data_IF_581255076840
#
_entry.id   IF_581255076840
#
_cell.length_a   1.000
_cell.length_b   1.000
_cell.length_c   1.000
_cell.angle_alpha   90.00
_cell.angle_beta   90.00
_cell.angle_gamma   90.00
#
_symmetry.space_group_name_H-M   'P 1'
#
loop_
_entity.id
_entity.type
_entity.pdbx_description
1 polymer ?
#
# COMPACT_ATOMS: atom_id res chain seq x y z
N UNK A 1 -1.34 11.46 14.43
CA UNK A 1 -1.07 13.08 14.87
C UNK A 1 -1.83 13.66 15.90
N UNK A 2 -3.38 12.72 16.29
CA UNK A 2 -4.15 13.36 16.94
C UNK A 2 -3.29 13.40 18.87
N UNK A 3 -2.86 13.02 18.91
CA UNK A 3 -2.16 13.20 20.48
C UNK A 3 -1.22 14.17 20.37
N UNK A 4 -0.68 14.38 19.42
CA UNK A 4 0.69 15.74 19.20
C UNK A 4 0.05 16.70 18.45
N UNK A 5 -0.81 17.06 17.83
CA UNK A 5 -1.47 18.04 17.42
C UNK A 5 -2.99 18.00 17.13
N UNK A 6 -3.65 18.66 17.43
CA UNK A 6 -5.08 19.78 17.54
C UNK A 6 -5.36 19.20 15.84
N UNK A 7 -5.23 17.80 15.13
CA UNK A 7 -5.88 17.73 13.76
C UNK A 7 -7.04 17.80 13.70
N UNK A 8 -7.60 18.19 12.36
CA UNK A 8 -8.95 18.35 11.70
C UNK A 8 -8.91 17.43 10.40
N UNK A 9 -9.85 16.92 10.23
CA UNK A 9 -9.89 15.97 8.52
C UNK A 9 -10.91 16.07 7.92
N UNK A 10 -10.40 17.03 6.75
CA UNK A 10 -10.81 17.13 5.63
C UNK A 10 -10.80 16.28 4.78
N UNK A 11 -12.02 15.39 3.88
CA UNK A 11 -11.99 14.61 3.05
C UNK A 11 -12.65 15.29 1.57
N UNK A 12 -11.83 14.84 0.39
CA UNK A 12 -12.25 15.71 -0.98
C UNK A 12 -13.78 15.29 -1.61
N UNK A 13 -13.72 14.10 -1.13
CA UNK A 13 -14.87 13.06 -1.88
C UNK A 13 -15.90 12.08 -0.51
N UNK A 14 -16.88 12.31 -0.77
CA UNK A 14 -17.61 11.24 -0.04
C UNK A 14 -17.70 9.90 -0.61
N UNK A 15 -17.29 9.59 -1.74
CA UNK A 15 -17.38 8.05 -2.51
C UNK A 15 -15.97 8.57 -3.50
N UNK A 16 -15.06 7.32 -3.56
CA UNK A 16 -14.18 7.07 -4.34
C UNK A 16 -14.16 6.08 -5.74
N UNK A 17 -14.47 6.49 -6.63
CA UNK A 17 -14.63 5.45 -8.03
C UNK A 17 -13.30 4.00 -7.15
N UNK A 18 -13.90 2.83 -7.53
CA UNK A 18 -13.07 1.87 -7.22
C UNK A 18 -13.09 1.35 -5.87
N UNK A 19 -13.43 2.33 -4.99
CA UNK A 19 -12.88 1.49 -3.46
C UNK A 19 -14.34 1.23 -3.13
N UNK A 20 -13.73 -0.20 -2.36
CA UNK A 20 -14.38 -1.33 -1.71
C UNK A 20 -15.61 -0.41 -0.98
N UNK A 21 -15.37 0.57 -1.01
CA UNK A 21 -16.48 1.36 0.57
C UNK A 21 -16.66 2.51 0.54
N UNK A 22 -17.61 2.91 0.48
CA UNK A 22 -18.14 4.65 1.08
C UNK A 22 -17.52 5.33 2.36
N UNK A 23 -16.47 6.72 2.26
CA UNK A 23 -16.32 6.56 2.94
C UNK A 23 -16.80 7.14 4.21
N UNK A 24 -18.62 7.85 4.00
CA UNK A 24 -19.61 7.44 4.89
C UNK A 24 -19.58 6.48 5.58
N UNK A 25 -19.50 4.96 5.34
CA UNK A 25 -19.22 4.11 6.00
C UNK A 25 -18.19 3.63 7.22
N UNK A 26 -17.25 4.82 7.30
CA UNK A 26 -16.20 4.57 8.25
C UNK A 26 -16.69 5.74 9.40
N UNK A 27 -17.48 6.40 9.58
CA UNK A 27 -17.93 7.33 10.10
C UNK A 27 -18.02 7.10 11.53
N UNK A 28 -18.45 5.42 12.12
CA UNK A 28 -18.44 4.78 13.31
C UNK A 28 -17.09 4.10 13.64
N UNK A 29 -16.17 3.95 12.60
CA UNK A 29 -15.00 3.71 12.73
C UNK A 29 -13.64 4.16 12.90
N UNK A 30 -13.81 5.49 12.92
CA UNK A 30 -12.66 6.80 13.07
C UNK A 30 -12.89 7.17 14.15
N UNK A 31 -12.28 7.27 14.58
CA UNK A 31 -11.27 8.09 16.27
C UNK A 31 -11.51 9.56 16.07
N UNK A 32 -11.98 10.13 15.07
CA UNK A 32 -12.54 11.51 14.70
C UNK A 32 -13.94 11.67 14.01
N UNK A 33 -14.33 13.04 13.79
CA UNK A 33 -15.66 13.14 13.11
C UNK A 33 -14.82 13.85 11.64
N UNK A 34 -15.51 12.43 10.80
CA UNK A 34 -14.83 13.32 9.18
C UNK A 34 -15.73 14.70 8.92
N UNK A 35 -15.13 15.51 8.29
CA UNK A 35 -15.69 16.48 7.67
C UNK A 35 -15.32 16.44 5.84
N UNK A 36 -16.32 16.57 5.17
CA UNK A 36 -16.61 17.06 3.48
C UNK A 36 -16.01 18.06 2.90
N UNK A 37 -15.38 18.40 2.21
CA UNK A 37 -15.49 19.07 0.90
C UNK A 37 -16.69 19.52 0.64
N UNK A 38 -17.26 20.42 0.05
CA UNK A 38 -18.49 20.66 -1.32
C UNK A 38 -18.03 20.20 -2.09
N UNK A 39 -18.65 19.97 -3.22
CA UNK A 39 -18.33 19.66 -4.35
C UNK A 39 -17.15 20.76 -5.35
N UNK A 40 -17.28 20.34 -5.95
CA UNK A 40 -15.98 20.99 -7.10
C UNK A 40 -16.84 22.45 -7.44
N UNK A 41 -16.10 23.42 -8.04
CA UNK A 41 -17.03 24.40 -8.90
C UNK A 41 -17.02 24.11 -10.65
N UNK A 42 -17.36 24.60 -11.40
CA UNK A 42 -17.56 24.52 -12.52
C UNK A 42 -17.66 22.93 -13.20
N UNK A 43 -17.86 21.53 -12.47
CA UNK A 43 -17.43 20.51 -13.25
C UNK A 43 -16.06 20.36 -12.56
N UNK A 44 -15.23 21.22 -12.08
CA UNK A 44 -14.25 20.92 -11.76
C UNK A 44 -13.96 20.18 -10.56
N UNK A 45 -13.49 18.74 -10.71
CA UNK A 45 -13.71 18.46 -9.05
C UNK A 45 -13.22 18.39 -7.77
N UNK A 46 -11.88 19.10 -8.02
CA UNK A 46 -11.06 19.79 -7.55
C UNK A 46 -10.49 21.66 -7.35
N UNK A 47 -11.36 21.72 -7.72
CA UNK A 47 -11.72 23.30 -7.74
C UNK A 47 -12.27 24.10 -6.73
N UNK A 48 -12.31 23.42 -5.66
CA UNK A 48 -12.86 23.77 -4.33
C UNK A 48 -12.32 25.19 -3.07
N UNK A 49 -13.23 25.96 -3.66
CA UNK A 49 -12.64 27.25 -3.30
C UNK A 49 -13.33 27.47 -1.77
N UNK A 50 -14.13 26.74 -1.30
CA UNK A 50 -14.47 26.94 0.24
C UNK A 50 -13.60 26.27 1.04
N UNK A 51 -11.94 26.19 0.42
CA UNK A 51 -11.10 25.98 1.35
C UNK A 51 -10.37 27.28 1.77
N UNK A 52 -10.96 28.18 1.04
CA UNK A 52 -10.61 29.57 1.66
C UNK A 52 -11.18 30.18 2.84
N UNK A 53 -12.60 29.74 3.05
CA UNK A 53 -13.33 30.24 4.44
C UNK A 53 -12.95 29.17 5.38
N UNK A 54 -12.29 27.29 5.24
CA UNK A 54 -12.32 26.61 6.26
C UNK A 54 -10.95 27.27 7.13
N UNK A 55 -9.68 27.43 6.00
CA UNK A 55 -8.64 27.85 6.52
C UNK A 55 -8.42 29.54 7.05
N UNK A 56 -9.75 30.26 6.73
CA UNK A 56 -10.03 31.52 7.73
C UNK A 56 -10.40 31.24 9.19
N UNK A 57 -11.87 30.07 9.05
CA UNK A 57 -12.11 29.54 10.77
C UNK A 57 -11.19 28.93 11.27
N UNK A 58 -10.78 27.78 10.55
CA UNK A 58 -10.18 26.86 11.70
C UNK A 58 -8.54 27.31 11.91
N UNK A 59 -7.63 28.25 10.94
CA UNK A 59 -6.60 29.04 11.12
C UNK A 59 -5.42 28.65 11.10
N UNK A 60 -4.85 26.86 10.55
CA UNK A 60 -4.55 25.93 10.86
C UNK A 60 -3.06 26.42 10.64
N UNK A 61 -2.00 25.84 11.70
CA UNK A 61 -0.33 25.84 11.33
C UNK A 61 0.33 25.99 10.15
N UNK A 62 -0.55 24.21 9.84
CA UNK A 62 -0.24 22.95 8.84
C UNK A 62 -1.10 22.60 8.25
N UNK A 63 -0.85 22.34 7.17
CA UNK A 63 -2.06 21.83 5.86
C UNK A 63 -1.64 20.56 5.19
N UNK A 64 -1.62 19.35 5.88
CA UNK A 64 -1.50 18.49 4.43
C UNK A 64 -2.63 18.65 3.80
N UNK A 65 -2.05 17.93 2.22
CA UNK A 65 -2.64 17.85 1.14
C UNK A 65 -2.41 16.55 -0.06
N UNK A 66 -3.33 16.14 -0.42
CA UNK A 66 -3.01 14.92 -1.35
C UNK A 66 -2.43 15.69 -2.32
N UNK A 67 -1.23 14.92 -2.64
CA UNK A 67 -0.31 14.60 -4.13
C UNK A 67 -0.37 15.94 -5.31
N UNK A 68 -0.52 16.65 -6.13
CA UNK A 68 -0.32 17.30 -7.40
C UNK A 68 -1.25 17.76 -7.69
N UNK A 69 -2.05 18.45 -7.12
CA UNK A 69 -3.79 18.71 -7.77
C UNK A 69 -3.47 20.93 -7.52
N UNK A 70 -5.24 20.74 -8.06
CA UNK A 70 -5.63 22.14 -8.10
C UNK A 70 -5.87 22.52 -6.52
N UNK A 71 -5.99 21.78 -5.64
CA UNK A 71 -6.85 22.31 -4.40
C UNK A 71 -5.20 22.97 -3.74
N UNK A 72 -3.71 21.77 -4.28
CA UNK A 72 -2.53 22.36 -3.87
C UNK A 72 -2.29 23.74 -3.92
N UNK A 73 -2.63 24.23 -5.26
CA UNK A 73 -2.60 25.60 -5.51
C UNK A 73 -3.39 26.90 -4.97
N UNK A 74 -4.47 26.26 -4.94
CA UNK A 74 -5.55 27.72 -3.90
C UNK A 74 -4.97 27.63 -2.99
N UNK A 75 -4.49 26.46 -1.52
CA UNK A 75 -3.77 26.20 -0.94
C UNK A 75 -2.28 27.84 -0.84
N UNK A 76 -1.81 27.40 -1.91
CA UNK A 76 -0.75 28.23 -2.35
C UNK A 76 -1.11 29.84 -2.43
N UNK A 77 -2.15 29.94 -3.05
CA UNK A 77 -2.98 31.64 -3.35
C UNK A 77 -3.36 31.94 -1.58
N UNK A 78 -4.12 30.85 -1.06
CA UNK A 78 -4.25 31.44 0.39
C UNK A 78 -3.10 31.71 1.49
N UNK A 79 -2.05 31.08 1.15
CA UNK A 79 -0.37 31.34 1.78
C UNK A 79 -0.48 32.65 1.37
N UNK A 80 0.17 32.67 0.25
CA UNK A 80 0.83 34.42 -0.18
C UNK A 80 -0.24 35.55 -0.47
N UNK A 81 -1.37 35.22 -0.16
CA UNK A 81 -2.43 36.59 -0.20
C UNK A 81 -2.73 36.58 1.71
N UNK A 82 -2.69 35.37 2.70
CA UNK A 82 -3.60 35.73 3.73
C UNK A 82 -2.61 35.48 4.46
N UNK A 83 -1.84 34.03 4.75
CA UNK A 83 -1.62 33.65 5.94
C UNK A 83 0.36 33.27 5.24
N UNK A 84 0.93 33.93 5.39
CA UNK A 84 2.12 33.74 4.97
C UNK A 84 3.34 32.40 5.78
N UNK A 85 2.97 32.66 6.81
CA UNK A 85 2.97 31.28 7.76
C UNK A 85 2.55 30.25 7.95
N UNK A 86 1.64 29.54 6.77
CA UNK A 86 0.97 28.68 6.85
C UNK A 86 1.98 27.09 5.96
N UNK A 87 2.56 26.46 6.69
CA UNK A 87 3.04 25.45 6.22
C UNK A 87 2.26 24.29 5.39
N UNK A 88 2.72 24.26 4.27
CA UNK A 88 2.47 23.50 3.50
C UNK A 88 2.55 22.47 3.04
N UNK A 89 2.50 21.39 3.54
CA UNK A 89 3.05 19.97 3.18
C UNK A 89 1.83 18.87 2.47
N UNK A 90 2.78 18.44 1.24
CA UNK A 90 1.74 17.14 0.20
C UNK A 90 2.12 16.15 0.29
N UNK A 91 1.60 14.56 0.25
CA UNK A 91 1.97 13.40 0.27
C UNK A 91 1.57 12.85 -0.73
N UNK A 92 2.84 12.33 -1.27
CA UNK A 92 3.41 11.40 -3.01
C UNK A 92 3.23 9.79 -2.64
N UNK A 93 2.41 9.49 -3.46
CA UNK A 93 2.24 7.52 -3.57
C UNK A 93 3.09 7.28 -4.66
N UNK A 94 3.33 8.12 -5.60
CA UNK A 94 4.23 7.64 -6.59
C UNK A 94 5.38 7.20 -6.52
N UNK A 95 5.32 5.42 -7.37
CA UNK A 95 6.65 5.12 -7.40
C UNK A 95 7.89 5.80 -8.41
N UNK A 96 8.70 5.11 -8.49
CA UNK A 96 9.71 5.87 -9.39
C UNK A 96 9.69 5.93 -10.48
N UNK A 97 9.06 4.95 -11.13
CA UNK A 97 8.23 4.81 -13.21
C UNK A 97 7.37 5.54 -13.04
N UNK A 98 6.36 6.17 -12.04
CA UNK A 98 5.33 7.01 -11.88
C UNK A 98 5.92 8.31 -12.34
N UNK A 99 7.46 8.24 -11.12
CA UNK A 99 7.36 9.88 -11.46
C UNK A 99 8.26 10.31 -12.14
N UNK A 100 8.86 9.25 -13.00
CA UNK A 100 9.70 9.74 -14.17
C UNK A 100 9.17 9.68 -15.37
N UNK A 101 8.11 9.03 -15.84
CA UNK A 101 6.67 9.15 -17.15
C UNK A 101 5.62 9.77 -16.63
N UNK A 102 5.58 10.64 -15.48
CA UNK A 102 4.51 11.83 -14.88
C UNK A 102 4.24 12.78 -16.57
N UNK A 103 3.05 13.06 -16.44
CA UNK A 103 2.64 14.12 -17.63
C UNK A 103 3.27 14.98 -17.37
N UNK A 104 3.66 16.40 -18.51
CA UNK A 104 3.93 17.45 -18.46
C UNK A 104 3.30 18.46 -17.36
N UNK A 105 1.88 18.29 -17.02
CA UNK A 105 0.95 18.90 -16.02
C UNK A 105 1.56 18.90 -14.59
N UNK A 106 1.74 17.27 -14.11
CA UNK A 106 1.99 17.02 -13.37
C UNK A 106 3.59 16.95 -12.77
N UNK A 107 4.42 17.27 -14.23
CA UNK A 107 5.97 17.79 -14.03
C UNK A 107 6.22 19.00 -13.64
N UNK A 108 4.85 19.61 -13.74
CA UNK A 108 5.06 21.55 -13.66
C UNK A 108 4.39 21.15 -12.37
N UNK A 109 3.44 21.39 -11.84
CA UNK A 109 2.64 21.01 -10.00
C UNK A 109 3.83 20.31 -9.66
N UNK A 110 4.72 19.29 -9.68
CA UNK A 110 5.67 18.71 -9.01
C UNK A 110 6.55 20.09 -8.73
N UNK A 111 7.21 20.73 -9.30
CA UNK A 111 7.88 21.94 -9.44
C UNK A 111 7.58 22.80 -8.48
N UNK A 112 6.25 23.49 -9.21
CA UNK A 112 5.52 24.23 -8.13
C UNK A 112 5.88 23.81 -6.59
N UNK A 113 5.37 22.27 -6.23
CA UNK A 113 5.42 21.78 -5.03
C UNK A 113 6.84 22.55 -4.38
N UNK A 114 7.95 21.71 -5.12
CA UNK A 114 8.95 21.58 -4.39
C UNK A 114 8.77 23.05 -4.24
N UNK A 115 9.21 23.48 -5.14
CA UNK A 115 9.56 25.53 -4.91
C UNK A 115 8.98 26.19 -3.46
N UNK A 116 7.62 25.96 -2.96
CA UNK A 116 6.60 26.72 -2.36
C UNK A 116 5.97 25.91 -1.45
N UNK A 117 5.63 24.44 -1.59
CA UNK A 117 5.88 23.41 -0.16
C UNK A 117 6.55 23.76 1.00
N UNK A 118 6.15 23.74 2.34
CA UNK A 118 7.02 23.64 3.03
C UNK A 118 7.89 22.36 3.40
N UNK A 119 7.18 20.98 2.83
CA UNK A 119 7.86 19.38 2.45
C UNK A 119 7.11 18.87 2.00
N UNK A 120 7.46 17.89 1.13
CA UNK A 120 6.84 16.46 0.06
C UNK A 120 6.93 15.04 0.64
N UNK A 121 5.97 14.71 1.12
CA UNK A 121 6.16 13.23 2.59
C UNK A 121 6.37 12.13 0.70
N UNK A 122 7.34 11.76 1.12
CA UNK A 122 7.41 10.44 -0.14
C UNK A 122 7.30 8.82 0.66
N UNK A 123 6.62 8.46 0.03
CA UNK A 123 6.13 7.08 0.54
C UNK A 123 7.03 5.48 0.14
N UNK A 124 8.06 5.90 -0.37
CA UNK A 124 9.22 5.14 -0.65
C UNK A 124 10.87 5.96 -1.01
N UNK A 125 11.46 5.22 -0.69
CA UNK A 125 12.63 5.68 -0.77
C UNK A 125 13.90 5.87 -1.82
N UNK A 126 13.65 5.36 -2.94
CA UNK A 126 13.66 5.02 -4.38
C UNK A 126 13.38 6.27 -4.46
N UNK A 127 11.65 6.89 -4.67
CA UNK A 127 11.48 7.76 -5.00
C UNK A 127 11.98 9.03 -4.61
N UNK A 128 12.17 9.15 -2.93
CA UNK A 128 12.77 9.94 -2.07
C UNK A 128 14.30 10.34 -2.73
N UNK A 129 14.67 9.10 -2.96
CA UNK A 129 16.54 9.61 -3.65
C UNK A 129 16.32 10.12 -5.16
N UNK A 130 15.66 9.70 -6.01
CA UNK A 130 15.34 10.32 -7.66
C UNK A 130 14.84 11.72 -7.06
N UNK A 131 13.66 12.25 -6.24
CA UNK A 131 13.78 13.89 -5.95
C UNK A 131 14.42 14.21 -5.24
N UNK A 132 15.45 13.96 -4.36
CA UNK A 132 17.44 14.71 -3.75
C UNK A 132 18.00 14.67 -4.86
N UNK A 133 18.32 13.91 -5.98
CA UNK A 133 18.65 13.86 -7.32
C UNK A 133 18.64 15.03 -7.98
N UNK A 134 16.67 14.85 -8.41
CA UNK A 134 16.14 15.63 -9.22
C UNK A 134 16.38 16.77 -9.39
N UNK A 135 16.05 17.89 -7.86
CA UNK A 135 15.79 18.47 -7.48
C UNK A 135 16.56 19.86 -6.66
N UNK A 136 17.81 18.71 -6.54
CA UNK A 136 18.88 18.88 -5.83
C UNK A 136 18.41 19.43 -4.32
N UNK A 137 17.55 19.30 -3.78
CA UNK A 137 17.15 20.07 -2.17
C UNK A 137 16.72 18.85 -1.16
N UNK A 138 17.22 18.63 -0.11
CA UNK A 138 17.29 17.26 0.39
C UNK A 138 16.10 17.77 1.72
N UNK A 139 16.28 18.91 2.66
CA UNK A 139 15.80 19.07 3.29
C UNK A 139 14.02 19.56 3.41
N UNK A 140 13.53 19.19 2.36
CA UNK A 140 11.89 19.17 1.91
C UNK A 140 11.24 18.07 1.62
N UNK A 141 11.99 16.78 1.72
CA UNK A 141 11.56 15.37 1.52
C UNK A 141 11.40 15.08 2.83
N UNK A 142 10.58 14.35 2.93
CA UNK A 142 10.41 13.67 4.31
C UNK A 142 10.26 12.15 3.82
N UNK A 143 9.76 11.14 4.23
CA UNK A 143 9.54 9.65 4.42
C UNK A 143 9.06 9.33 4.82
N UNK A 144 7.86 8.65 4.57
CA UNK A 144 7.00 8.10 5.98
C UNK A 144 5.99 7.11 4.61
N UNK A 145 6.52 5.34 4.61
CA UNK A 145 5.94 4.60 3.80
C UNK A 145 4.17 4.25 4.55
N UNK A 146 3.34 3.65 3.64
CA UNK A 146 1.74 3.24 3.64
C UNK A 146 2.12 2.25 4.58
N UNK A 147 1.92 1.98 5.38
CA UNK A 147 2.10 1.15 6.94
C UNK A 147 0.86 1.51 8.06
N UNK A 148 0.85 -0.02 8.16
CA UNK A 148 -0.93 -0.01 9.38
C UNK A 148 0.13 -0.05 10.91
N UNK A 149 -0.73 0.56 11.92
CA UNK A 149 -0.04 0.02 13.54
C UNK A 149 0.18 -0.66 13.67
N UNK A 150 1.25 -1.78 13.96
CA UNK A 150 1.74 -3.46 14.02
C UNK A 150 0.60 -3.97 15.21
N UNK A 151 0.22 -3.05 16.69
CA UNK A 151 -0.32 -3.97 17.93
C UNK A 151 -2.08 -3.82 16.87
N UNK A 152 -2.47 -2.77 16.44
CA UNK A 152 -3.58 -2.86 16.10
C UNK A 152 -4.09 -4.19 15.10
N UNK A 153 -2.98 -4.35 13.87
CA UNK A 153 -3.58 -5.33 12.83
C UNK A 153 -3.11 -6.20 13.17
N UNK A 154 -2.09 -6.64 13.99
CA UNK A 154 -1.44 -7.84 15.03
C UNK A 154 -3.05 -8.61 15.61
N UNK A 155 -3.95 -7.28 16.47
CA UNK A 155 -4.79 -7.84 16.93
C UNK A 155 -6.27 -8.76 16.04
N UNK A 156 -6.73 -7.89 15.12
CA UNK A 156 -7.07 -8.60 14.24
C UNK A 156 -6.88 -9.72 13.16
N UNK A 157 -5.48 -9.72 13.63
CA UNK A 157 -5.07 -10.92 12.75
C UNK A 157 -5.21 -12.13 14.05
N UNK A 158 -4.58 -11.73 15.34
CA UNK A 158 -5.09 -12.97 16.44
C UNK A 158 -6.74 -13.32 16.32
N UNK A 159 -7.82 -11.98 16.30
CA UNK A 159 -9.12 -12.44 16.24
C UNK A 159 -9.75 -13.41 15.27
N UNK A 160 -9.00 -13.45 13.66
CA UNK A 160 -9.59 -14.07 12.86
C UNK A 160 -8.79 -15.68 12.96
N UNK A 161 -8.41 -15.86 13.80
CA UNK A 161 -7.57 -17.34 14.12
C UNK A 161 -9.05 -18.49 14.25
N UNK A 162 -9.94 -17.90 14.54
CA UNK A 162 -11.24 -19.27 14.55
C UNK A 162 -11.51 -19.34 13.28
N UNK A 163 -11.44 -18.26 12.39
CA UNK A 163 -11.92 -18.47 11.00
C UNK A 163 -10.74 -18.86 10.07
N UNK A 164 -9.99 -18.57 10.61
CA UNK A 164 -8.60 -19.38 9.68
C UNK A 164 -8.64 -20.65 9.56
N UNK A 165 -8.97 -21.37 10.80
CA UNK A 165 -9.38 -22.87 10.98
C UNK A 165 -10.26 -23.31 9.82
N UNK A 166 -11.50 -22.62 10.10
CA UNK A 166 -12.33 -23.07 9.02
C UNK A 166 -11.96 -22.98 7.57
N UNK A 167 -11.35 -21.87 7.29
CA UNK A 167 -11.03 -21.59 5.94
C UNK A 167 -9.42 -22.55 5.60
N UNK A 168 -8.82 -23.07 6.80
CA UNK A 168 -7.94 -24.06 6.45
C UNK A 168 -8.67 -25.42 5.86
N UNK A 169 -10.02 -26.13 6.62
CA UNK A 169 -10.47 -27.16 6.40
C UNK A 169 -10.77 -26.83 5.59
N UNK A 170 -12.17 -25.61 4.63
CA UNK A 170 -12.28 -25.44 3.67
C UNK A 170 -11.77 -25.58 2.49
N UNK A 171 -10.99 -25.03 2.34
CA UNK A 171 -9.36 -25.30 0.74
C UNK A 171 -8.90 -26.30 1.31
N UNK A 172 -8.48 -27.31 1.92
CA UNK A 172 -8.08 -28.53 2.56
C UNK A 172 -6.52 -27.88 2.73
N UNK A 173 -6.36 -27.10 3.32
CA UNK A 173 -4.79 -26.19 3.67
C UNK A 173 -3.72 -27.17 4.23
N UNK A 174 -4.47 -28.18 5.37
CA UNK A 174 -3.51 -29.05 6.18
C UNK A 174 -2.33 -29.66 5.37
N UNK A 175 -1.40 -29.47 5.71
CA UNK A 175 0.19 -29.99 5.24
C UNK A 175 0.37 -29.42 4.28
N UNK A 176 -0.33 -28.41 3.74
CA UNK A 176 0.10 -27.84 2.61
C UNK A 176 1.35 -26.36 2.19
N UNK A 177 1.05 -26.21 1.49
CA UNK A 177 2.44 -24.74 1.49
C UNK A 177 1.54 -23.65 0.79
N UNK A 178 1.36 -22.95 1.67
CA UNK A 178 0.33 -21.97 1.16
C UNK A 178 1.09 -20.71 0.66
N UNK A 179 1.16 -20.39 -0.85
CA UNK A 179 1.33 -19.09 -1.37
C UNK A 179 0.10 -18.25 -1.49
N UNK A 180 0.54 -16.98 -0.85
CA UNK A 180 -0.86 -15.88 -0.74
C UNK A 180 -0.42 -14.84 -1.87
N UNK A 181 -1.55 -14.50 -2.71
CA UNK A 181 -1.82 -12.97 -3.37
C UNK A 181 -3.08 -12.58 -2.80
N UNK A 182 -2.89 -10.78 -2.60
CA UNK A 182 -4.39 -10.24 -1.95
C UNK A 182 -4.43 -9.18 -3.00
N UNK A 183 -5.49 -8.78 -3.74
CA UNK A 183 -5.67 -7.72 -4.38
C UNK A 183 -6.98 -8.35 -5.46
N UNK A 184 -6.93 -6.73 -6.31
CA UNK A 184 -7.43 -6.87 -7.30
C UNK A 184 -6.94 -7.81 -8.57
N UNK A 185 -8.17 -8.71 -9.61
CA UNK A 185 -7.39 -9.74 -10.57
C UNK A 185 -7.46 -8.82 -11.43
N UNK A 186 -6.89 -8.28 -11.86
CA UNK A 186 -6.72 -6.84 -13.15
C UNK A 186 -5.39 -7.01 -14.01
N UNK A 187 -5.01 -6.77 -15.21
CA UNK A 187 -3.77 -7.12 -15.91
C UNK A 187 -2.23 -6.57 -15.13
N UNK A 188 -2.52 -5.09 -14.70
CA UNK A 188 -1.18 -4.64 -13.71
C UNK A 188 -0.85 -5.11 -12.40
N UNK A 189 -1.34 -6.42 -12.19
CA UNK A 189 -1.34 -7.50 -11.02
C UNK A 189 0.21 -8.79 -11.48
N UNK A 190 -0.11 -8.95 -12.99
CA UNK A 190 0.59 -9.59 -13.65
C UNK A 190 0.71 -10.89 -12.96
N UNK A 191 -0.89 -11.71 -12.81
CA UNK A 191 -0.98 -12.57 -12.48
C UNK A 191 -1.28 -13.66 -13.44
N UNK A 192 -0.86 -14.02 -14.66
CA UNK A 192 -0.29 -14.77 -15.37
C UNK A 192 1.15 -15.18 -15.53
N UNK A 193 2.06 -13.93 -15.29
CA UNK A 193 3.18 -14.62 -15.06
C UNK A 193 3.67 -15.16 -13.54
N UNK A 194 2.41 -15.06 -12.88
CA UNK A 194 2.79 -15.67 -11.21
C UNK A 194 2.32 -16.83 -11.48
N UNK A 195 1.16 -17.20 -12.49
CA UNK A 195 0.81 -18.75 -12.80
C UNK A 195 1.91 -19.74 -13.52
N UNK A 196 2.40 -19.12 -14.21
CA UNK A 196 4.16 -19.40 -15.18
C UNK A 196 4.79 -20.06 -13.92
N UNK A 197 4.85 -18.78 -13.54
CA UNK A 197 6.07 -19.29 -12.34
C UNK A 197 6.00 -20.41 -11.89
N UNK A 198 4.71 -20.66 -11.33
CA UNK A 198 3.91 -21.56 -10.39
C UNK A 198 3.95 -22.87 -11.10
N UNK A 199 4.22 -23.03 -12.43
CA UNK A 199 3.49 -24.23 -12.99
C UNK A 199 5.51 -24.49 -13.36
N UNK A 200 6.28 -23.98 -13.70
CA UNK A 200 8.14 -24.37 -13.01
C UNK A 200 8.35 -24.82 -11.78
N UNK A 201 7.49 -24.50 -10.63
CA UNK A 201 8.21 -25.25 -9.39
C UNK A 201 6.92 -25.87 -8.94
N UNK A 202 5.61 -26.89 -9.07
CA UNK A 202 4.72 -27.32 -8.75
C UNK A 202 5.44 -28.68 -8.65
N UNK A 203 5.98 -29.65 -9.82
CA UNK A 203 6.26 -30.62 -10.07
C UNK A 203 7.71 -31.23 -9.02
N UNK A 204 8.25 -30.08 -7.96
CA UNK A 204 9.04 -30.43 -7.05
C UNK A 204 8.37 -29.65 -6.04
N UNK A 205 7.66 -29.15 -5.36
CA UNK A 205 6.36 -29.03 -4.25
C UNK A 205 5.16 -29.31 -4.37
N UNK A 206 4.84 -30.45 -4.77
CA UNK A 206 3.28 -30.96 -5.17
C UNK A 206 2.26 -30.58 -3.77
N UNK A 207 2.88 -30.21 -2.50
CA UNK A 207 1.72 -29.41 -1.81
C UNK A 207 1.62 -27.82 -1.73
N UNK A 208 1.82 -27.24 -2.66
CA UNK A 208 2.02 -26.17 -2.96
C UNK A 208 0.77 -25.49 -3.19
N UNK A 209 0.28 -24.26 -2.56
CA UNK A 209 -1.38 -24.13 -3.16
C UNK A 209 -1.17 -22.66 -3.10
N UNK A 210 -1.65 -21.77 -4.69
CA UNK A 210 -1.58 -20.53 -4.79
C UNK A 210 -3.11 -19.92 -4.27
N UNK A 211 -3.41 -19.20 -2.88
CA UNK A 211 -4.72 -18.85 -2.77
C UNK A 211 -4.71 -16.93 -3.35
N UNK A 212 -5.58 -16.67 -4.56
CA UNK A 212 -5.55 -15.67 -4.99
C UNK A 212 -7.39 -15.41 -3.99
N UNK A 213 -6.69 -14.11 -3.23
CA UNK A 213 -7.76 -13.58 -2.09
C UNK A 213 -8.11 -11.87 -3.19
N UNK A 214 -9.22 -11.67 -4.01
CA UNK A 214 -9.84 -10.59 -4.44
C UNK A 214 -10.73 -11.50 -5.60
N UNK A 215 -11.08 -10.11 -6.58
CA UNK A 215 -11.38 -10.43 -7.45
C UNK A 215 -11.16 -9.35 -8.70
N UNK A 216 -12.09 -9.32 -9.95
CA UNK A 216 -11.05 -8.60 -11.25
C UNK A 216 -12.02 -9.27 -12.34
N UNK A 217 -11.43 -8.36 -13.42
CA UNK A 217 -12.15 -8.86 -14.63
C UNK A 217 -11.27 -9.73 -15.50
N UNK A 218 -10.09 -10.37 -14.66
CA UNK A 218 -9.18 -11.43 -15.68
C UNK A 218 -9.45 -12.60 -14.96
N UNK A 219 -10.64 -12.67 -13.73
CA UNK A 219 -10.65 -14.06 -12.88
C UNK A 219 -11.01 -15.30 -14.02
N UNK A 220 -11.72 -14.89 -14.52
CA UNK A 220 -12.59 -16.42 -15.74
C UNK A 220 -10.87 -16.69 -16.85
N UNK A 221 -9.96 -15.82 -16.94
CA UNK A 221 -8.85 -16.01 -18.07
C UNK A 221 -7.76 -17.03 -17.23
N UNK A 222 -7.66 -16.20 -15.73
CA UNK A 222 -6.52 -17.01 -14.80
C UNK A 222 -7.25 -18.28 -14.30
N UNK A 223 -8.53 -18.38 -14.14
CA UNK A 223 -9.03 -19.87 -13.80
C UNK A 223 -8.80 -21.04 -15.47
N UNK A 224 -8.77 -20.57 -16.23
CA UNK A 224 -8.74 -21.46 -17.54
C UNK A 224 -7.11 -21.46 -17.89
N UNK A 225 -6.81 -20.58 -17.20
CA UNK A 225 -5.05 -20.32 -17.99
C UNK A 225 -4.50 -21.54 -16.69
N UNK A 226 -4.80 -21.48 -15.44
CA UNK A 226 -4.18 -22.06 -14.34
C UNK A 226 -4.76 -23.80 -14.89
N UNK A 227 -5.92 -23.60 -15.05
CA UNK A 227 -6.00 -25.47 -16.45
C UNK A 227 -5.02 -25.87 -17.34
N UNK A 228 -5.13 -25.36 -18.02
CA UNK A 228 -4.69 -25.50 -19.31
C UNK A 228 -2.84 -25.65 -18.82
N UNK A 229 -2.41 -25.16 -17.95
CA UNK A 229 -1.33 -25.37 -17.20
C UNK A 229 -1.31 -26.61 -16.45
N UNK A 230 -1.67 -27.40 -15.86
CA UNK A 230 -2.07 -28.26 -14.76
C UNK A 230 -1.79 -27.90 -13.53
N UNK A 231 -2.63 -26.55 -13.40
CA UNK A 231 -2.34 -26.10 -11.91
C UNK A 231 -4.06 -26.09 -11.04
N UNK A 232 -4.56 -26.91 -11.78
CA UNK A 232 -6.08 -26.99 -11.17
C UNK A 232 -6.39 -27.00 -9.54
N UNK A 233 -5.63 -28.38 -9.08
CA UNK A 233 -5.10 -28.82 -7.54
C UNK A 233 -4.41 -27.76 -7.30
N UNK A 234 -3.81 -26.96 -7.76
CA UNK A 234 -2.47 -26.13 -6.84
C UNK A 234 -3.11 -24.69 -7.02
N UNK A 235 -4.10 -24.15 -7.35
CA UNK A 235 -4.74 -22.76 -7.63
C UNK A 235 -5.85 -22.56 -7.12
N UNK A 236 -6.43 -21.28 -6.08
CA UNK A 236 -7.87 -21.74 -5.15
C UNK A 236 -7.89 -20.51 -5.59
N UNK A 237 -9.24 -19.56 -6.42
CA UNK A 237 -9.66 -18.58 -6.49
C UNK A 237 -10.79 -18.16 -5.59
N UNK A 238 -10.42 -17.76 -4.01
CA UNK A 238 -11.18 -17.34 -2.41
C UNK A 238 -12.43 -16.45 -2.65
N UNK A 239 -11.79 -15.31 -4.30
CA UNK A 239 -13.01 -14.51 -4.49
C UNK A 239 -12.31 -13.31 -3.22
N UNK A 240 -13.24 -12.08 -3.41
CA UNK A 240 -13.01 -10.78 -2.41
C UNK A 240 -13.25 -11.01 -1.05
N UNK A 241 -12.53 -11.24 -0.41
CA UNK A 241 -12.26 -10.89 1.22
C UNK A 241 -12.78 -9.77 1.97
N UNK A 242 -12.99 -9.26 2.58
CA UNK A 242 -13.14 -8.31 4.16
C UNK A 242 -13.07 -8.66 5.59
N UNK A 243 -12.29 -7.99 6.43
CA UNK A 243 -12.53 -8.15 7.86
C UNK A 243 -12.08 -9.35 8.58
N UNK A 244 -12.52 -9.89 9.46
CA UNK A 244 -11.87 -11.52 9.83
C UNK A 244 -11.75 -12.48 8.48
N UNK A 245 -12.65 -12.47 7.78
CA UNK A 245 -11.69 -13.65 6.60
C UNK A 245 -10.89 -13.19 5.67
N UNK A 246 -10.24 -11.50 5.49
CA UNK A 246 -9.04 -11.30 4.82
C UNK A 246 -7.85 -11.78 5.80
N UNK A 247 -8.48 -11.11 7.11
CA UNK A 247 -7.10 -11.64 7.96
C UNK A 247 -7.07 -13.06 8.05
N UNK A 248 -8.26 -13.93 7.91
CA UNK A 248 -7.66 -15.31 8.04
C UNK A 248 -7.25 -16.03 6.86
N UNK A 249 -7.19 -15.33 5.48
CA UNK A 249 -5.96 -15.38 4.57
C UNK A 249 -5.00 -15.26 4.63
N UNK A 250 -4.33 -13.85 5.45
CA UNK A 250 -3.25 -13.24 5.93
C UNK A 250 -2.74 -14.65 6.82
N UNK A 251 -3.29 -15.30 7.98
CA UNK A 251 -2.96 -16.51 9.07
C UNK A 251 -2.28 -17.47 8.06
N UNK A 252 -3.52 -18.07 6.85
CA UNK A 252 -2.81 -19.24 6.63
C UNK A 252 -1.92 -19.07 5.41
N UNK A 253 -1.53 -18.09 5.17
CA UNK A 253 -0.37 -17.72 3.84
C UNK A 253 0.90 -17.72 4.61
N UNK A 254 2.07 -18.46 3.53
CA UNK A 254 3.22 -18.70 4.24
C UNK A 254 3.78 -17.89 3.93
N UNK A 255 3.81 -17.70 2.25
CA UNK A 255 4.89 -16.83 1.46
C UNK A 255 3.52 -15.61 1.10
N UNK A 256 3.91 -14.83 0.86
CA UNK A 256 2.91 -13.60 0.15
C UNK A 256 3.95 -13.14 -1.11
N UNK A 257 3.11 -13.16 -2.23
CA UNK A 257 3.44 -12.74 -3.73
C UNK A 257 2.76 -11.14 -4.16
N UNK A 258 3.79 -10.44 -4.78
CA UNK A 258 2.92 -9.15 -5.36
C UNK A 258 3.97 -8.81 -6.14
N UNK A 259 3.40 -9.65 -7.65
CA UNK A 259 4.37 -10.00 -9.35
C UNK A 259 3.69 -8.53 -9.89
N UNK A 260 3.06 -7.52 -9.51
CA UNK A 260 2.50 -6.40 -9.89
C UNK A 260 3.78 -6.01 -11.35
N UNK A 261 3.42 -5.44 -12.24
CA UNK A 261 4.71 -4.64 -12.88
C UNK A 261 3.98 -2.99 -12.89
N UNK A 262 3.34 -2.76 -12.45
CA UNK A 262 2.51 -1.42 -12.03
C UNK A 262 1.91 -1.50 -10.71
N UNK A 263 2.64 -0.89 -9.67
CA UNK A 263 2.36 -0.39 -8.62
C UNK A 263 2.31 1.04 -7.78
N UNK A 264 1.67 1.75 -7.40
CA UNK A 264 1.96 2.80 -6.48
C UNK A 264 2.88 2.95 -5.68
N UNK A 265 2.53 1.64 -4.27
CA UNK A 265 2.64 1.61 -3.16
C UNK A 265 2.97 -0.24 -3.11
N UNK A 266 1.53 -0.82 -2.97
CA UNK A 266 1.34 -2.15 -2.48
C UNK A 266 1.07 -2.24 -0.78
N UNK A 267 0.42 -1.65 -0.48
CA UNK A 267 -0.02 -1.88 1.10
C UNK A 267 -0.30 -2.98 1.60
N UNK A 268 -0.59 -4.01 0.84
CA UNK A 268 -0.96 -5.66 1.18
C UNK A 268 0.55 -6.31 1.45
N UNK A 269 1.60 -5.45 0.76
CA UNK A 269 2.70 -5.65 1.45
C UNK A 269 3.50 -5.94 3.14
N UNK A 270 2.53 -4.58 3.20
CA UNK A 270 2.91 -4.55 4.79
C UNK A 270 2.10 -5.49 6.13
N UNK A 271 0.49 -5.55 5.22
CA UNK A 271 0.11 -6.05 6.17
C UNK A 271 0.65 -7.83 6.00
N UNK A 272 0.79 -8.00 4.81
CA UNK A 272 1.35 -9.64 4.86
C UNK A 272 2.82 -9.75 6.07
N UNK A 273 3.45 -8.98 5.78
CA UNK A 273 4.70 -8.89 6.69
C UNK A 273 4.09 -8.64 8.07
N UNK A 274 3.36 -7.87 8.59
CA UNK A 274 2.26 -8.08 10.04
C UNK A 274 1.90 -9.02 10.27
N UNK A 275 1.34 -9.87 9.14
CA UNK A 275 1.19 -11.26 9.59
C UNK A 275 1.99 -12.54 9.60
N UNK A 276 3.55 -12.15 9.47
CA UNK A 276 4.13 -13.42 9.61
C UNK A 276 4.56 -13.92 8.11
N UNK A 277 4.00 -13.61 6.87
CA UNK A 277 4.40 -14.02 5.66
C UNK A 277 6.21 -13.81 5.10
N UNK A 278 6.44 -14.68 4.59
CA UNK A 278 7.35 -14.30 3.86
C UNK A 278 7.03 -13.87 2.74
N UNK A 279 7.84 -12.65 2.24
CA UNK A 279 7.60 -11.68 0.89
C UNK A 279 7.91 -11.74 -0.11
N UNK A 280 7.84 -12.31 -1.19
CA UNK A 280 8.65 -11.81 -2.87
C UNK A 280 7.68 -10.52 -3.31
N UNK A 281 8.42 -9.55 -3.46
CA UNK A 281 7.82 -8.48 -3.90
C UNK A 281 8.44 -7.79 -5.08
N UNK A 282 7.69 -7.42 -5.57
CA UNK A 282 8.30 -6.68 -7.52
C UNK A 282 8.93 -5.72 -7.33
N UNK A 283 10.22 -5.22 -7.48
CA UNK A 283 11.29 -4.44 -7.51
C UNK A 283 10.49 -2.65 -7.91
N UNK A 284 9.31 -2.56 -8.56
CA UNK A 284 8.92 -1.94 -9.30
C UNK A 284 7.68 -1.49 -8.23
N UNK A 285 7.25 -1.80 -7.44
CA UNK A 285 6.66 -1.67 -6.24
C UNK A 285 7.27 -0.67 -5.06
N UNK A 286 6.11 0.06 -4.73
CA UNK A 286 6.66 1.35 -3.77
C UNK A 286 7.15 0.81 -2.29
N UNK A 287 6.05 -0.11 -2.11
CA UNK A 287 6.44 -1.12 -0.82
C UNK A 287 7.52 -2.08 -1.01
N UNK A 288 8.40 -2.24 -2.02
CA UNK A 288 9.99 -3.04 -2.22
C UNK A 288 10.49 -2.03 -1.14
N UNK A 289 10.16 -1.32 -0.62
CA UNK A 289 10.82 -0.66 0.59
C UNK A 289 10.93 -0.79 1.87
N UNK A 290 9.80 -1.89 2.03
CA UNK A 290 9.57 -2.82 3.40
C UNK A 290 10.66 -4.40 3.21
N UNK A 291 11.22 -4.25 2.16
CA UNK A 291 11.90 -5.92 1.92
C UNK A 291 13.47 -5.63 1.92
N UNK A 292 13.66 -6.40 3.24
CA UNK A 292 15.13 -6.71 3.72
C UNK A 292 15.53 -8.07 2.84
N UNK A 293 15.92 -7.93 1.97
CA UNK A 293 16.46 -9.63 1.35
C UNK A 293 16.75 -10.22 2.41
N UNK A 294 16.41 -11.68 1.99
CA UNK A 294 16.88 -13.03 2.35
C UNK A 294 16.32 -12.65 4.25
N UNK A 295 15.98 -11.30 4.88
CA UNK A 295 15.41 -11.56 6.35
C UNK A 295 14.26 -11.84 6.28
N UNK A 296 13.08 -10.79 5.65
CA UNK A 296 11.71 -10.78 5.81
C UNK A 296 10.97 -11.32 4.59
N UNK A 297 12.25 -11.66 3.08
CA UNK A 297 11.12 -11.50 1.84
C UNK A 297 12.38 -11.31 0.97
N UNK A 298 11.82 -11.32 -0.39
CA UNK A 298 12.93 -11.44 -1.58
C UNK A 298 12.53 -10.00 -2.70
N UNK A 299 13.19 -9.18 -3.35
CA UNK A 299 12.74 -8.60 -4.71
C UNK A 299 13.17 -8.97 -5.76
N UNK A 300 12.13 -9.15 -6.92
CA UNK A 300 12.60 -9.97 -7.93
C UNK A 300 11.91 -8.56 -9.27
N UNK A 301 12.38 -9.02 -10.42
CA UNK A 301 12.30 -8.25 -11.32
C UNK A 301 11.04 -9.19 -11.83
N UNK A 302 9.60 -8.15 -12.27
CA UNK A 302 8.42 -8.56 -12.54
C UNK A 302 8.54 -9.02 -14.31
N UNK A 303 9.44 -8.78 -15.12
CA UNK A 303 9.71 -9.43 -16.04
C UNK A 303 10.86 -10.89 -15.96
N UNK A 304 10.90 -11.42 -15.12
CA UNK A 304 11.89 -12.70 -15.09
C UNK A 304 11.23 -13.56 -14.66
N UNK A 305 10.42 -14.45 -15.46
CA UNK A 305 9.41 -15.63 -15.01
C UNK A 305 10.24 -16.50 -14.25
N UNK A 306 11.66 -16.90 -14.86
CA UNK A 306 12.41 -17.73 -14.24
C UNK A 306 13.14 -17.51 -12.52
N UNK A 307 13.20 -16.54 -12.80
CA UNK A 307 14.19 -15.80 -11.96
C UNK A 307 12.42 -15.83 -10.06
N UNK A 308 11.41 -15.30 -10.66
CA UNK A 308 10.62 -15.85 -9.67
C UNK A 308 10.47 -17.01 -9.15
N UNK A 309 10.48 -18.12 -10.29
CA UNK A 309 10.14 -19.21 -10.20
C UNK A 309 11.47 -19.78 -8.65
N UNK A 310 12.58 -19.19 -9.22
CA UNK A 310 13.43 -19.64 -8.11
C UNK A 310 13.56 -19.48 -6.45
N UNK A 311 12.95 -17.60 -6.92
CA UNK A 311 12.70 -17.38 -5.57
C UNK A 311 11.35 -17.86 -4.67
N UNK A 312 10.39 -18.35 -5.80
CA UNK A 312 9.66 -19.71 -4.97
C UNK A 312 10.51 -20.81 -4.57
N UNK A 313 11.05 -21.23 -5.35
CA UNK A 313 11.94 -22.55 -5.04
C UNK A 313 12.52 -22.67 -3.85
N UNK A 314 13.29 -21.56 -3.24
CA UNK A 314 13.89 -20.92 -2.41
C UNK A 314 12.68 -20.91 -1.03
N UNK A 315 11.96 -20.25 -1.28
CA UNK A 315 11.03 -20.04 0.07
C UNK A 315 10.28 -20.97 0.10
N UNK A 316 9.84 -21.87 -0.58
CA UNK A 316 9.37 -23.17 -0.32
C UNK A 316 9.89 -24.39 0.07
N UNK A 317 11.12 -24.36 0.20
CA UNK A 317 12.16 -25.01 0.82
C UNK A 317 12.67 -24.32 2.42
N UNK A 318 12.46 -23.14 2.33
CA UNK A 318 12.66 -22.23 3.58
C UNK A 318 11.12 -22.36 4.68
N UNK A 319 10.24 -22.57 4.10
CA UNK A 319 8.62 -22.58 4.96
C UNK A 319 8.61 -24.23 5.04
N UNK A 320 9.37 -25.39 4.61
CA UNK A 320 9.02 -26.97 5.33
C UNK A 320 8.76 -26.90 6.41
N UNK A 321 7.78 -27.74 6.91
CA UNK A 321 7.56 -27.96 8.39
C UNK A 321 7.07 -27.11 8.92
N UNK A 322 6.48 -25.77 8.74
CA UNK A 322 5.43 -24.60 9.11
C UNK A 322 4.68 -25.04 9.65
N UNK A 323 4.37 -24.62 10.98
CA UNK A 323 2.56 -25.07 11.15
C UNK A 323 1.93 -23.62 10.19
N UNK A 324 0.87 -24.00 9.68
CA UNK A 324 0.49 -23.08 9.23
C UNK A 324 -0.54 -22.05 9.91
N UNK A 325 -1.37 -22.60 10.40
CA UNK A 325 -2.50 -21.76 11.94
C UNK A 325 -1.68 -21.51 13.23
N UNK A 326 -1.31 -19.96 13.31
CA UNK A 326 -0.63 -19.64 14.78
C UNK A 326 -0.20 -18.35 14.02
N UNK A 327 -0.20 -17.46 15.46
CA UNK A 327 -0.03 -16.10 14.61
C UNK A 327 1.34 -16.14 14.89
N UNK A 328 1.91 -15.81 13.46
CA UNK A 328 3.23 -16.09 13.17
C UNK A 328 3.61 -14.92 13.83
N UNK A 329 5.48 -14.61 14.12
CA UNK A 329 5.90 -13.48 14.45
C UNK A 329 5.79 -12.46 13.51
N UNK A 330 5.66 -11.09 13.15
CA UNK A 330 6.11 -9.72 12.95
C UNK A 330 7.51 -10.29 11.68
N UNK A 331 6.99 -9.56 10.68
CA UNK A 331 8.30 -9.62 9.83
C UNK A 331 8.96 -8.03 9.37
N UNK A 332 7.98 -7.26 9.84
CA UNK A 332 8.62 -6.00 9.92
C UNK A 332 9.54 -5.57 10.31
N UNK A 333 10.55 -4.76 9.66
CA UNK A 333 12.12 -4.83 10.33
C UNK A 333 12.04 -3.28 10.80
N UNK A 334 11.23 -2.79 10.92
CA UNK A 334 11.38 -1.67 11.60
C UNK A 334 9.41 -1.38 12.06
N UNK A 335 8.89 -1.19 13.07
CA UNK A 335 7.64 -0.92 14.02
C UNK A 335 7.34 0.46 13.21
N UNK A 336 5.86 0.39 13.66
CA UNK A 336 5.05 1.61 12.77
C UNK A 336 5.87 2.68 14.20
N UNK A 337 6.01 3.05 15.56
CA UNK A 337 6.21 3.57 16.18
C UNK A 337 7.79 4.27 15.41
N UNK A 338 8.36 3.43 14.96
CA UNK A 338 9.75 3.91 14.71
C UNK A 338 9.73 4.74 13.50
N UNK A 339 8.79 4.25 12.70
CA UNK A 339 8.66 5.14 11.43
C UNK A 339 8.43 6.33 11.65
N UNK A 340 6.48 6.48 12.51
CA UNK A 340 6.20 7.78 13.07
C UNK A 340 6.97 8.82 13.63
N UNK A 341 7.80 7.67 14.53
CA UNK A 341 9.23 8.86 15.55
C UNK A 341 9.83 9.13 14.92
N UNK A 342 10.33 8.49 13.61
CA UNK A 342 11.49 9.49 12.37
C UNK A 342 10.84 10.73 11.73
N UNK A 343 9.50 10.19 11.40
CA UNK A 343 8.97 11.12 10.76
C UNK A 343 8.66 12.34 11.45
N UNK A 344 8.31 12.78 12.41
CA UNK A 344 7.84 13.99 13.39
C UNK A 344 8.90 14.47 13.64
N UNK A 345 10.14 13.64 13.95
CA UNK A 345 12.02 14.56 13.69
C UNK A 345 11.83 15.51 12.60
N UNK A 346 11.40 14.78 11.40
CA UNK A 346 12.38 14.83 10.35
C UNK A 346 10.71 16.49 10.52
N UNK A 347 9.84 16.21 10.47
CA UNK A 347 8.83 16.99 10.35
C UNK A 347 8.94 18.48 11.13
N UNK A 348 9.44 18.21 12.64
CA UNK A 348 9.48 19.02 13.44
C UNK A 348 10.54 20.17 12.68
N UNK A 349 11.91 19.33 12.22
CA UNK A 349 13.00 19.91 11.58
C UNK A 349 12.55 21.43 10.90
N UNK A 350 11.52 20.92 10.20
CA UNK A 350 11.09 22.03 8.79
C UNK A 350 9.91 23.16 9.65
N UNK A 351 8.98 22.65 10.35
CA UNK A 351 8.25 23.73 10.72
C UNK A 351 8.80 24.47 12.00
N UNK A 352 9.88 24.20 12.78
CA UNK A 352 10.13 25.28 13.72
C UNK A 352 11.15 26.69 12.83
N UNK A 353 11.70 26.26 11.78
CA UNK A 353 12.62 26.96 10.81
C UNK A 353 11.45 28.35 10.57
#
# INVERSE_FOLDING_TARGET
MNKEFDAIFYFEFGDVLEQSFAQDELRGRLEFVPRFLASGLFGIKNLRTQVFSILRKEQPDVVFCSEYNILGLLLLVYKFLFNWKLSIFTICDDSKEIAESASLVKRCMRFIAVKFYSGIILTNDDVLSWYVKRFRVKQKFLFFPIIQKDQDFRLLLENALPVSKILEDTYHLEGRQVLLFVGRLIDIKNLFFLLDALALVVNRYPKVILLFVGDGDQRVALERHAERNGLADHVIFAGKKQGEDLYACYNVGQIFILPSYYERFGAVVNEALLAGCYTLCSVVAGAACLIEPQKNGDLFDPASKTYLAEKLAQSLKDCEGLKQISLKANKMCYSYDQYITSFFNQLNSIIDK
#
